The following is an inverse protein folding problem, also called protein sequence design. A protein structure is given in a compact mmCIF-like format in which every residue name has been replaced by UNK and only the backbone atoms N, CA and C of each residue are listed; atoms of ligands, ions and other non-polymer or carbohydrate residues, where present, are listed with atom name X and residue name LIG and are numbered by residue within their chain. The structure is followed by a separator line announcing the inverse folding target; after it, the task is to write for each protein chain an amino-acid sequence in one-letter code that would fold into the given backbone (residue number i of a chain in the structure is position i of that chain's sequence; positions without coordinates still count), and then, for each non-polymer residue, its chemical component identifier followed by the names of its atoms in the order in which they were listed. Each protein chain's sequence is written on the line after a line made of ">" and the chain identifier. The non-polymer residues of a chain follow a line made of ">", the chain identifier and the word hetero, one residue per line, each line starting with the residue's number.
data_IF_937648505052
#
_entry.id   IF_937648505052
#
_cell.length_a   1.000
_cell.length_b   1.000
_cell.length_c   1.000
_cell.angle_alpha   90.00
_cell.angle_beta   90.00
_cell.angle_gamma   90.00
#
_symmetry.space_group_name_H-M   'P 1'
#
loop_
_entity.id
_entity.type
_entity.pdbx_description
1 polymer ?
#
# COMPACT_ATOMS: atom_id res chain seq x y z
N UNK A 1 16.96 9.10 -11.91
CA UNK A 1 16.69 7.74 -12.25
C UNK A 1 15.68 7.29 -11.29
N UNK A 2 14.70 6.42 -11.16
CA UNK A 2 14.05 5.60 -10.62
C UNK A 2 13.89 4.50 -11.39
N UNK A 3 14.06 3.04 -10.42
CA UNK A 3 14.16 2.05 -11.37
C UNK A 3 13.65 1.44 -9.87
N UNK A 4 12.71 0.08 -10.47
CA UNK A 4 11.99 -1.12 -9.94
C UNK A 4 12.53 -2.25 -10.60
N UNK A 5 13.88 -2.48 -10.77
CA UNK A 5 14.18 -3.52 -11.36
C UNK A 5 13.21 -4.64 -12.09
N UNK A 6 12.69 -4.10 -13.12
CA UNK A 6 11.81 -4.89 -14.32
C UNK A 6 10.84 -5.47 -13.47
N UNK A 7 10.24 -5.47 -12.56
CA UNK A 7 9.03 -6.67 -11.90
C UNK A 7 7.77 -6.73 -12.73
N UNK A 8 7.05 -7.42 -13.44
CA UNK A 8 6.39 -7.39 -14.45
C UNK A 8 5.70 -6.25 -14.76
N UNK A 9 6.38 -5.34 -15.52
CA UNK A 9 6.05 -4.17 -15.93
C UNK A 9 5.52 -4.33 -16.72
N UNK A 10 5.15 -5.01 -17.33
CA UNK A 10 3.69 -4.58 -18.17
C UNK A 10 2.34 -5.19 -17.94
N UNK A 11 2.17 -5.71 -16.59
CA UNK A 11 1.07 -6.12 -16.33
C UNK A 11 1.05 -5.47 -14.73
N UNK A 12 1.87 -4.43 -14.10
CA UNK A 12 1.71 -4.16 -12.14
C UNK A 12 2.11 -2.64 -13.05
N UNK A 13 1.38 -2.00 -12.26
CA UNK A 13 1.74 -0.42 -12.52
C UNK A 13 2.75 0.19 -11.89
N UNK A 14 3.46 1.27 -12.06
CA UNK A 14 4.91 1.29 -11.41
C UNK A 14 4.11 2.22 -10.15
N UNK A 15 4.73 1.71 -9.04
CA UNK A 15 4.36 2.35 -7.76
C UNK A 15 4.97 3.84 -7.40
N UNK A 16 4.27 5.04 -7.89
CA UNK A 16 4.35 6.21 -8.09
C UNK A 16 3.19 6.85 -7.10
N UNK A 17 3.48 8.03 -6.30
CA UNK A 17 2.42 9.05 -6.27
C UNK A 17 3.22 10.21 -5.41
N UNK A 18 2.69 11.18 -5.71
CA UNK A 18 3.11 12.58 -4.99
C UNK A 18 2.02 13.08 -3.79
N UNK A 19 2.80 13.64 -3.01
CA UNK A 19 1.88 14.05 -1.90
C UNK A 19 2.65 15.34 -1.82
N UNK A 20 1.91 16.11 -0.08
CA UNK A 20 2.24 17.83 -0.09
C UNK A 20 2.68 16.90 1.47
N UNK A 21 3.65 17.09 2.35
CA UNK A 21 3.77 16.82 4.02
C UNK A 21 4.48 18.04 4.07
N UNK A 22 3.85 18.86 5.35
CA UNK A 22 4.38 20.39 5.78
C UNK A 22 4.85 21.00 4.71
N UNK A 23 4.12 21.47 3.75
CA UNK A 23 4.34 22.33 2.66
C UNK A 23 5.46 22.04 1.50
N UNK A 24 5.86 20.76 1.52
CA UNK A 24 6.73 20.58 0.78
C UNK A 24 6.81 19.08 -0.07
N UNK A 25 7.12 19.29 -1.54
CA UNK A 25 6.57 18.09 -2.72
C UNK A 25 6.96 16.57 -2.16
N UNK A 26 5.94 15.37 -1.92
CA UNK A 26 6.86 14.00 -1.75
C UNK A 26 6.92 13.47 -2.78
N UNK A 27 7.59 12.38 -3.10
CA UNK A 27 7.54 11.62 -4.00
C UNK A 27 7.69 10.17 -3.38
N UNK A 28 6.56 9.66 -3.61
CA UNK A 28 6.55 8.17 -3.32
C UNK A 28 6.81 7.06 -4.39
N UNK A 29 7.63 6.28 -4.08
CA UNK A 29 7.85 5.18 -5.22
C UNK A 29 8.78 4.04 -5.14
N UNK A 30 8.39 3.01 -5.64
CA UNK A 30 8.30 1.71 -5.11
C UNK A 30 9.98 1.62 -5.69
N UNK A 31 10.70 1.26 -4.96
CA UNK A 31 12.63 1.09 -4.59
C UNK A 31 12.41 -0.10 -4.79
N UNK A 32 11.96 -1.36 -4.48
CA UNK A 32 12.21 -2.94 -5.13
C UNK A 32 10.45 -3.31 -4.41
N UNK A 33 10.54 -4.51 -5.48
CA UNK A 33 9.10 -4.91 -5.35
C UNK A 33 8.00 -5.11 -3.95
N UNK A 34 8.41 -5.33 -2.83
CA UNK A 34 8.40 -5.05 -1.88
C UNK A 34 8.74 -3.81 -0.68
N UNK A 35 9.53 -2.75 -1.44
CA UNK A 35 9.27 -1.60 -0.75
C UNK A 35 9.28 -0.62 -1.57
N UNK A 36 8.64 0.47 -0.60
CA UNK A 36 8.54 2.12 -0.80
C UNK A 36 9.86 2.70 -0.21
N UNK A 37 9.63 3.99 -0.75
CA UNK A 37 10.79 4.94 -0.22
C UNK A 37 9.81 6.18 -0.27
N UNK A 38 9.86 7.03 0.36
CA UNK A 38 9.30 8.89 0.62
C UNK A 38 10.41 10.05 0.20
N UNK A 39 10.57 10.26 -0.92
CA UNK A 39 11.72 11.72 -1.33
C UNK A 39 11.19 12.81 -1.15
N UNK A 40 12.06 13.70 -0.39
CA UNK A 40 11.62 15.01 -0.74
C UNK A 40 11.97 15.64 -1.67
N UNK A 41 10.75 16.40 -2.72
CA UNK A 41 12.12 16.73 -3.78
C UNK A 41 12.51 18.36 -3.43
N UNK A 42 11.94 19.15 -2.71
CA UNK A 42 12.85 20.26 -2.59
C UNK A 42 13.88 20.16 -1.89
N UNK A 43 13.82 19.34 -0.87
CA UNK A 43 15.01 19.35 0.02
C UNK A 43 16.09 17.77 -0.69
N UNK A 44 15.97 17.48 -1.63
CA UNK A 44 16.28 16.13 -2.26
C UNK A 44 16.97 15.25 -1.04
N UNK A 45 16.15 15.19 0.24
CA UNK A 45 16.23 13.95 1.16
C UNK A 45 15.59 12.54 1.12
N UNK A 46 16.03 11.53 0.82
CA UNK A 46 15.18 10.48 1.69
C UNK A 46 14.93 10.44 2.80
N UNK A 47 13.32 10.60 2.86
CA UNK A 47 12.64 10.82 4.41
C UNK A 47 12.35 9.46 5.30
N UNK A 48 12.43 8.23 4.54
CA UNK A 48 12.38 7.13 4.93
C UNK A 48 13.30 6.16 5.09
N UNK A 49 14.39 6.37 5.18
CA UNK A 49 16.01 5.70 5.10
C UNK A 49 15.67 4.70 5.89
N UNK A 50 16.33 3.98 5.82
CA UNK A 50 15.91 2.60 7.07
C UNK A 50 16.68 1.32 6.12
N UNK A 51 17.32 0.82 7.12
CA UNK A 51 17.96 -0.85 7.02
C UNK A 51 16.99 -2.24 6.85
N UNK A 52 17.13 -2.98 6.37
CA UNK A 52 16.03 -4.18 6.15
C UNK A 52 17.25 -5.15 5.48
N UNK A 53 17.60 -6.23 6.75
CA UNK A 53 18.65 -7.13 6.09
C UNK A 53 18.20 -8.15 5.26
N UNK A 54 18.98 -8.14 4.47
CA UNK A 54 18.90 -10.08 3.44
C UNK A 54 17.81 -10.51 3.69
N UNK A 55 17.32 -11.34 3.00
CA UNK A 55 16.40 -12.72 3.83
C UNK A 55 17.59 -13.47 2.98
N UNK A 56 17.51 -14.65 4.31
CA UNK A 56 18.55 -15.77 4.16
C UNK A 56 18.05 -16.79 4.41
N UNK A 57 17.94 -17.44 5.88
CA UNK A 57 16.88 -18.98 5.73
C UNK A 57 15.76 -18.29 6.55
N UNK A 58 15.42 -17.43 7.25
CA UNK A 58 14.64 -16.21 8.08
C UNK A 58 13.88 -15.26 7.55
N UNK A 59 12.90 -14.82 7.77
CA UNK A 59 12.35 -13.56 7.14
C UNK A 59 13.58 -12.59 8.15
N UNK A 60 13.80 -11.54 8.01
CA UNK A 60 14.47 -10.44 8.53
C UNK A 60 13.37 -9.62 9.41
N UNK A 61 13.84 -8.59 10.58
CA UNK A 61 12.52 -8.04 11.25
C UNK A 61 12.08 -6.78 9.63
N UNK A 62 10.92 -6.54 9.93
CA UNK A 62 10.27 -5.85 9.21
C UNK A 62 10.18 -6.37 7.33
N UNK A 63 10.72 -7.56 7.32
CA UNK A 63 10.18 -8.08 6.19
C UNK A 63 8.98 -8.19 6.01
N UNK A 64 8.85 -7.58 4.51
CA UNK A 64 7.53 -7.61 4.12
C UNK A 64 7.39 -8.63 2.65
N UNK A 65 6.54 -9.73 3.18
CA UNK A 65 5.80 -10.78 1.81
C UNK A 65 4.57 -10.07 1.14
N UNK A 66 5.00 -8.95 0.73
CA UNK A 66 3.88 -8.04 -0.16
C UNK A 66 4.61 -7.16 -1.54
N UNK A 67 3.84 -7.42 -2.91
CA UNK A 67 3.71 -6.40 -3.91
C UNK A 67 3.34 -5.27 -4.10
N UNK A 68 4.39 -4.26 -3.79
CA UNK A 68 2.91 -2.74 -4.07
C UNK A 68 2.87 -2.97 -5.31
N UNK A 69 1.83 -2.15 -5.54
CA UNK A 69 0.95 -1.84 -6.71
C UNK A 69 0.88 -0.60 -6.91
N UNK A 70 -0.19 0.24 -7.53
CA UNK A 70 -0.72 1.27 -7.99
C UNK A 70 -0.86 2.25 -6.62
N UNK A 71 -0.23 3.36 -6.31
CA UNK A 71 -0.43 4.05 -5.24
C UNK A 71 -1.36 5.08 -5.33
N UNK A 72 -2.57 5.46 -4.36
CA UNK A 72 -3.33 6.46 -4.49
C UNK A 72 -3.47 7.87 -3.27
N UNK A 73 -2.71 8.91 -3.02
CA UNK A 73 -2.81 9.57 -1.81
C UNK A 73 -4.26 10.04 -1.14
N UNK A 74 -4.58 10.24 -0.27
CA UNK A 74 -5.87 10.85 0.23
C UNK A 74 -5.64 12.14 0.03
N UNK A 75 -7.21 12.64 -0.26
CA UNK A 75 -7.19 14.14 -0.32
C UNK A 75 -6.30 15.77 0.43
N UNK A 76 -6.43 15.12 1.39
CA UNK A 76 -5.72 15.76 2.98
C UNK A 76 -4.29 15.63 2.78
N UNK A 77 -3.86 14.61 2.08
CA UNK A 77 -2.50 14.43 1.92
C UNK A 77 -2.16 13.11 3.35
N UNK A 78 -3.16 12.90 4.56
CA UNK A 78 -2.95 11.71 5.60
C UNK A 78 -2.43 10.27 5.51
N UNK A 79 -3.09 9.95 4.02
CA UNK A 79 -3.27 8.56 4.07
C UNK A 79 -2.53 7.91 2.58
N UNK A 80 -1.80 7.13 2.54
CA UNK A 80 -1.22 6.12 1.36
C UNK A 80 -2.14 4.97 1.32
N UNK A 81 -2.71 4.70 0.19
CA UNK A 81 -3.06 3.32 -0.30
C UNK A 81 -2.76 3.06 -1.27
N UNK A 82 -2.58 1.75 -1.71
CA UNK A 82 -1.86 1.03 -2.10
C UNK A 82 -2.38 -0.47 -2.52
N UNK A 83 -2.65 -0.52 -3.79
CA UNK A 83 -3.30 -1.63 -4.48
C UNK A 83 -1.82 -3.01 -4.86
N UNK A 84 -1.41 -3.31 -3.98
CA UNK A 84 -1.27 -4.48 -3.72
C UNK A 84 -1.32 -5.90 -3.78
N UNK A 85 -0.27 -6.95 -3.89
CA UNK A 85 -0.89 -8.18 -3.79
C UNK A 85 0.15 -9.06 -2.45
N UNK A 86 -0.49 -10.15 -1.97
CA UNK A 86 0.24 -10.77 -1.67
C UNK A 86 0.94 -12.37 -2.17
N UNK A 87 0.28 -12.75 -3.18
CA UNK A 87 0.79 -13.96 -4.32
C UNK A 87 -0.63 -13.92 -5.32
N UNK A 88 0.09 -14.22 -6.60
CA UNK A 88 -1.10 -13.98 -8.11
C UNK A 88 -1.94 -15.50 -7.13
N UNK A 89 -3.63 -14.98 -7.64
CA UNK A 89 -4.15 -13.76 -7.79
C UNK A 89 -4.72 -13.11 -6.40
N UNK A 90 -4.35 -13.22 -5.56
CA UNK A 90 -4.63 -12.63 -4.18
C UNK A 90 -4.02 -11.33 -4.06
N UNK A 91 -4.69 -10.08 -4.13
CA UNK A 91 -5.19 -8.91 -4.38
C UNK A 91 -4.99 -8.62 -2.03
N UNK A 92 -4.55 -7.50 -1.88
CA UNK A 92 -4.07 -7.28 -0.12
C UNK A 92 -4.44 -5.24 -0.53
N UNK A 93 -5.47 -4.51 -0.76
CA UNK A 93 -5.20 -3.24 -0.48
C UNK A 93 -4.95 -3.09 0.71
N UNK A 94 -3.66 -1.76 0.93
CA UNK A 94 -3.43 -1.93 2.76
C UNK A 94 -3.57 -0.08 2.26
N UNK A 95 -3.78 0.35 3.41
CA UNK A 95 -3.37 2.20 3.56
C UNK A 95 -2.76 2.11 5.09
N UNK A 96 -1.56 3.33 5.05
CA UNK A 96 -0.99 3.71 5.72
C UNK A 96 -1.10 4.96 6.25
N UNK A 97 -0.72 5.46 7.67
CA UNK A 97 -0.46 7.21 7.84
C UNK A 97 1.09 7.60 7.13
N UNK A 98 0.75 8.82 6.28
CA UNK A 98 1.71 9.35 5.65
C UNK A 98 2.41 10.18 6.82
N UNK A 99 1.68 10.07 7.77
CA UNK A 99 2.64 11.09 9.09
C UNK A 99 3.34 10.35 9.73
N UNK A 100 2.99 9.09 10.12
CA UNK A 100 3.73 8.18 10.90
C UNK A 100 4.82 7.60 10.29
N UNK A 101 4.61 7.35 8.76
CA UNK A 101 5.88 6.84 7.94
C UNK A 101 7.04 8.15 7.85
N UNK A 102 6.69 9.21 7.91
CA UNK A 102 7.57 10.02 7.40
C UNK A 102 8.64 10.29 8.53
N UNK A 103 7.32 10.71 10.07
CA UNK A 103 7.89 11.35 11.29
C UNK A 103 8.50 10.08 12.20
N UNK A 104 7.87 9.51 12.47
CA UNK A 104 8.05 8.15 13.39
C UNK A 104 8.28 6.90 13.29
N UNK A 105 8.16 6.56 12.37
CA UNK A 105 8.41 5.21 11.72
C UNK A 105 8.81 4.83 10.25
N UNK A 106 10.12 4.92 10.08
CA UNK A 106 10.48 4.71 8.81
C UNK A 106 10.16 3.35 8.30
N UNK A 107 9.41 2.25 8.98
CA UNK A 107 9.43 1.00 8.56
C UNK A 107 7.70 0.96 8.69
N UNK A 108 7.01 2.25 8.94
CA UNK A 108 5.35 2.36 8.54
C UNK A 108 4.56 1.33 7.55
N UNK A 109 5.30 1.15 6.43
CA UNK A 109 4.77 1.00 5.04
C UNK A 109 4.79 -0.81 5.33
N UNK A 110 5.89 -1.10 6.05
CA UNK A 110 6.12 -2.41 6.28
C UNK A 110 5.09 -3.33 6.90
N UNK A 111 5.35 -2.90 8.78
CA UNK A 111 4.67 -3.62 9.43
C UNK A 111 4.07 -2.56 10.73
N UNK A 112 4.12 -1.03 10.22
CA UNK A 112 3.66 -0.25 11.24
C UNK A 112 2.31 -0.22 11.80
N UNK A 113 1.97 0.00 12.86
CA UNK A 113 1.04 0.37 13.58
C UNK A 113 -0.94 1.01 12.96
N UNK A 114 -0.37 1.96 11.96
CA UNK A 114 -1.33 2.49 10.98
C UNK A 114 -1.62 1.31 10.15
N UNK A 115 -0.74 0.71 9.85
CA UNK A 115 -1.35 -0.30 8.51
C UNK A 115 -2.51 -0.93 9.10
N UNK A 116 -3.41 -0.78 7.58
CA UNK A 116 -4.78 -1.58 7.85
C UNK A 116 -4.70 -2.33 6.55
N UNK A 117 -5.41 -3.74 6.32
CA UNK A 117 -6.01 -4.25 5.12
C UNK A 117 -7.11 -4.04 4.94
N UNK A 118 -7.53 -3.12 3.91
CA UNK A 118 -9.20 -2.98 3.70
C UNK A 118 -9.90 -4.52 2.99
N UNK A 119 -8.97 -5.20 2.33
CA UNK A 119 -10.06 -6.29 2.07
C UNK A 119 -8.92 -6.93 1.54
N UNK A 120 -9.41 -8.70 1.02
CA UNK A 120 -8.57 -9.57 -0.06
C UNK A 120 -9.84 -9.27 -1.34
N UNK A 121 -8.83 -9.52 -2.29
CA UNK A 121 -9.95 -9.98 -3.19
C UNK A 121 -8.92 -10.42 -4.23
N UNK A 122 -9.46 -11.18 -5.36
CA UNK A 122 -9.31 -11.95 -6.35
C UNK A 122 -8.17 -11.38 -7.48
N UNK A 123 -8.92 -10.51 -8.08
CA UNK A 123 -8.10 -8.98 -8.62
C UNK A 123 -7.46 -7.83 -8.52
N UNK A 124 -5.99 -7.87 -8.85
CA UNK A 124 -5.36 -6.44 -8.31
C UNK A 124 -5.47 -6.07 -9.30
N UNK A 125 -4.99 -4.17 -9.64
CA UNK A 125 -5.03 -3.43 -10.45
C UNK A 125 -7.04 -3.33 -10.85
N UNK A 126 -7.69 -3.40 -9.91
CA UNK A 126 -8.96 -3.32 -10.07
C UNK A 126 -9.66 -1.77 -9.38
N UNK A 127 -10.31 -1.19 -10.08
CA UNK A 127 -10.76 0.66 -10.19
C UNK A 127 -10.71 0.44 -8.30
N UNK A 128 -9.93 1.40 -8.01
CA UNK A 128 -10.67 1.92 -6.61
C UNK A 128 -10.03 3.28 -6.22
N UNK A 129 -10.76 3.97 -5.73
CA UNK A 129 -10.06 5.75 -5.95
C UNK A 129 -10.69 5.70 -4.00
N UNK A 130 -10.12 7.07 -3.48
CA UNK A 130 -10.40 8.03 -2.27
C UNK A 130 -11.73 8.93 -2.29
N UNK A 131 -12.76 8.92 -1.83
CA UNK A 131 -13.84 9.65 -1.89
C UNK A 131 -14.03 10.57 -1.33
N UNK A 132 -12.87 10.39 0.16
CA UNK A 132 -12.56 11.52 1.00
C UNK A 132 -11.58 11.45 1.92
N UNK A 133 -11.31 12.08 3.06
CA UNK A 133 -10.02 11.59 4.02
C UNK A 133 -10.08 10.39 4.81
N UNK A 134 -11.41 9.50 4.58
CA UNK A 134 -11.34 8.58 5.40
C UNK A 134 -12.16 7.30 4.77
N UNK A 135 -12.75 7.12 3.41
CA UNK A 135 -13.34 6.61 2.82
C UNK A 135 -12.77 6.58 1.44
N UNK A 136 -12.61 4.68 1.36
CA UNK A 136 -12.47 4.50 0.29
C UNK A 136 -13.48 3.38 -0.72
N UNK A 137 -13.29 3.65 -1.90
CA UNK A 137 -14.57 3.18 -2.98
C UNK A 137 -13.87 1.90 -3.56
N UNK A 138 -14.28 0.58 -3.33
CA UNK A 138 -12.93 -0.52 -4.53
C UNK A 138 -14.36 -1.51 -5.26
N UNK A 139 -13.52 -1.25 -6.37
CA UNK A 139 -14.77 -2.42 -7.19
C UNK A 139 -14.46 -3.35 -7.06
N UNK A 140 -15.02 -4.72 -6.75
CA UNK A 140 -15.58 -6.05 -6.93
C UNK A 140 -15.23 -6.57 -5.66
N UNK A 141 -14.80 -6.79 -4.95
CA UNK A 141 -14.67 -7.27 -3.54
C UNK A 141 -15.08 -8.50 -3.17
N UNK A 142 -14.26 -9.53 -4.26
CA UNK A 142 -14.63 -11.37 -3.93
C UNK A 142 -13.87 -11.54 -2.78
N UNK A 143 -14.41 -12.04 -1.61
CA UNK A 143 -14.01 -12.10 -0.81
C UNK A 143 -13.29 -14.24 -1.19
N UNK A 144 -12.03 -14.23 -1.12
CA UNK A 144 -11.32 -15.33 -0.82
C UNK A 144 -11.98 -16.42 -0.33
N UNK A 145 -11.43 -17.47 -0.01
CA UNK A 145 -11.80 -18.36 1.31
C UNK A 145 -11.89 -18.21 2.61
N UNK A 146 -13.04 -17.73 3.49
CA UNK A 146 -12.44 -16.51 4.51
C UNK A 146 -11.95 -17.23 5.58
N UNK A 147 -11.98 -18.76 5.68
CA UNK A 147 -11.42 -19.87 6.16
C UNK A 147 -9.79 -19.97 6.52
N UNK A 148 -9.15 -19.72 5.42
CA UNK A 148 -7.94 -19.62 4.85
C UNK A 148 -7.11 -18.38 5.92
N UNK A 149 -8.18 -16.92 5.76
CA UNK A 149 -7.35 -15.54 6.36
C UNK A 149 -8.19 -15.16 7.56
N UNK A 150 -8.72 -16.15 8.57
CA UNK A 150 -9.73 -15.98 9.46
C UNK A 150 -10.27 -14.67 9.87
N UNK A 151 -10.95 -14.64 8.19
CA UNK A 151 -12.03 -13.40 8.30
C UNK A 151 -13.09 -13.47 8.63
N UNK A 152 -14.14 -12.37 9.45
CA UNK A 152 -15.91 -13.15 9.75
C UNK A 152 -16.77 -13.21 8.43
N UNK A 153 -17.19 -13.66 8.44
CA UNK A 153 -18.06 -14.30 6.70
C UNK A 153 -18.95 -13.16 6.90
N UNK A 154 -18.27 -12.22 5.70
CA UNK A 154 -19.75 -11.17 5.49
C UNK A 154 -20.44 -11.69 4.18
N UNK A 155 -21.85 -10.75 4.38
CA UNK A 155 -22.89 -11.50 3.30
C UNK A 155 -22.13 -11.92 1.71
N UNK A 156 -22.46 -13.14 1.30
CA UNK A 156 -22.07 -13.70 -0.17
C UNK A 156 -21.86 -12.43 -1.19
N UNK A 157 -20.60 -12.03 -1.75
CA UNK A 157 -19.86 -11.93 -2.79
C UNK A 157 -21.55 -10.91 -4.16
N UNK A 158 -21.01 -9.69 -3.88
CA UNK A 158 -21.75 -8.75 -4.75
C UNK A 158 -20.73 -8.31 -5.85
N UNK A 159 -20.89 -8.41 -6.91
CA UNK A 159 -19.83 -7.32 -8.27
C UNK A 159 -20.63 -5.98 -7.58
N UNK A 160 -19.95 -5.13 -7.42
CA UNK A 160 -20.29 -3.93 -7.00
C UNK A 160 -19.00 -3.27 -6.60
N UNK A 161 -19.40 -1.80 -6.34
CA UNK A 161 -19.01 -0.31 -5.73
C UNK A 161 -19.00 -0.72 -3.88
N UNK A 162 -17.62 -1.09 -3.44
CA UNK A 162 -17.68 -1.25 -2.17
C UNK A 162 -17.23 0.01 -1.63
N UNK A 163 -17.88 0.80 -0.45
CA UNK A 163 -17.35 1.93 0.22
C UNK A 163 -17.00 1.03 1.79
N UNK A 164 -15.65 1.39 1.77
CA UNK A 164 -14.52 1.09 3.32
C UNK A 164 -14.41 2.68 4.17
N UNK A 165 -15.19 2.29 5.15
CA UNK A 165 -14.44 3.45 6.26
C UNK A 165 -12.88 2.86 6.82
N UNK A 166 -11.71 3.92 7.06
CA UNK A 166 -11.28 3.78 7.66
C UNK A 166 -10.93 3.39 9.35
N UNK A 167 -10.58 2.62 10.04
CA UNK A 167 -10.25 2.51 11.05
C UNK A 167 -10.11 3.57 11.73
N UNK A 168 -10.52 3.94 13.06
CA UNK A 168 -10.28 5.45 14.12
C UNK A 168 -9.23 4.85 14.92
#
# INVERSE_FOLDING_TARGET
>A
HIDSQNYYEDTVSFSLAFAQFNSQDICIYRSDWNRLEAFNLTTNQLLTERYIAAYKTEPPKHYLDYFHGALYVSPNNDYILDDGWIWHPVASPKVWSLSQWIKHNPFESEDGSSVQTLCYRENWNAVMCWLDDQHVAIWNIELWDQEEFDLKPEPKNRSGIHLLSLAK
#
